data_IF_883169366213
#
_entry.id   IF_883169366213
#
_cell.length_a   1.000
_cell.length_b   1.000
_cell.length_c   1.000
_cell.angle_alpha   90.00
_cell.angle_beta   90.00
_cell.angle_gamma   90.00
#
_symmetry.space_group_name_H-M   'P 1'
#
loop_
_entity.id
_entity.type
_entity.pdbx_description
1 polymer ?
#
# COMPACT_ATOMS: atom_id res chain seq x y z
N UNK A 1 -13.54 -15.77 -11.56
CA UNK A 1 -12.50 -16.18 -10.60
C UNK A 1 -11.47 -16.84 -10.65
N UNK A 2 -10.45 -16.98 -10.50
CA UNK A 2 -9.19 -17.83 -10.69
C UNK A 2 -9.27 -18.65 -9.74
N UNK A 3 -8.59 -20.47 -9.39
CA UNK A 3 -8.84 -21.74 -8.86
C UNK A 3 -7.75 -21.14 -7.67
N UNK A 4 -6.90 -20.36 -7.74
CA UNK A 4 -6.17 -19.84 -6.79
C UNK A 4 -6.75 -18.32 -6.02
N UNK A 5 -7.91 -17.42 -6.32
CA UNK A 5 -8.31 -16.80 -5.56
C UNK A 5 -9.73 -17.37 -4.36
N UNK A 6 -10.11 -18.76 -5.20
CA UNK A 6 -11.40 -19.48 -4.44
C UNK A 6 -10.55 -20.08 -3.42
N UNK A 7 -9.64 -20.82 -3.25
CA UNK A 7 -8.64 -21.30 -2.46
C UNK A 7 -8.59 -20.26 -1.56
N UNK A 8 -7.61 -18.97 -1.69
CA UNK A 8 -7.19 -18.05 -0.71
C UNK A 8 -8.83 -17.40 -0.13
N UNK A 9 -9.88 -17.37 -0.79
CA UNK A 9 -10.79 -17.64 -0.09
C UNK A 9 -11.66 -18.66 0.97
N UNK A 10 -11.32 -19.38 0.31
CA UNK A 10 -11.11 -20.77 1.30
C UNK A 10 -10.81 -20.82 2.60
N UNK A 11 -9.51 -20.63 2.37
CA UNK A 11 -8.42 -20.35 3.54
C UNK A 11 -8.87 -19.19 4.69
N UNK A 12 -9.08 -17.93 3.89
CA UNK A 12 -9.68 -16.69 4.73
C UNK A 12 -11.03 -17.13 5.52
N UNK A 13 -11.78 -17.78 5.23
CA UNK A 13 -13.17 -18.27 5.96
C UNK A 13 -12.66 -19.21 6.60
N UNK A 14 -11.94 -19.96 6.17
CA UNK A 14 -11.27 -20.91 7.80
C UNK A 14 -10.75 -19.97 8.88
N UNK A 15 -9.66 -19.02 8.52
CA UNK A 15 -9.00 -18.11 9.33
C UNK A 15 -10.15 -17.36 10.08
N UNK A 16 -11.44 -17.08 9.70
CA UNK A 16 -12.05 -16.06 10.43
C UNK A 16 -12.94 -16.62 11.18
N UNK A 17 -13.38 -18.46 11.09
CA UNK A 17 -13.69 -19.44 11.55
C UNK A 17 -13.40 -19.49 13.00
N UNK A 18 -11.74 -19.38 12.97
CA UNK A 18 -10.65 -19.49 14.15
C UNK A 18 -10.58 -18.35 14.82
N UNK A 19 -10.85 -17.22 13.96
CA UNK A 19 -10.42 -15.87 15.18
C UNK A 19 -11.65 -15.07 14.71
N UNK A 20 -12.82 -15.25 15.51
CA UNK A 20 -14.16 -14.43 15.66
C UNK A 20 -14.15 -12.93 15.74
N UNK A 21 -13.01 -12.72 16.70
CA UNK A 21 -12.64 -11.27 18.08
C UNK A 21 -12.33 -10.40 16.36
N UNK A 22 -11.97 -11.39 15.46
CA UNK A 22 -11.05 -10.34 13.94
C UNK A 22 -12.40 -10.39 13.20
N UNK A 23 -13.38 -10.76 13.14
CA UNK A 23 -14.65 -10.69 12.33
C UNK A 23 -15.07 -9.68 12.94
N UNK A 24 -15.52 -8.84 10.89
CA UNK A 24 -16.54 -7.67 10.74
C UNK A 24 -17.66 -7.85 10.10
N UNK A 25 -18.46 -8.20 10.43
CA UNK A 25 -19.82 -8.77 9.11
C UNK A 25 -19.74 -7.88 8.68
N UNK A 26 -20.03 -7.72 6.73
CA UNK A 26 -20.02 -6.97 6.08
C UNK A 26 -18.64 -6.19 5.69
N UNK A 27 -18.07 -6.14 5.94
CA UNK A 27 -16.77 -6.31 5.46
C UNK A 27 -15.87 -7.64 5.07
N UNK A 28 -15.41 -6.74 3.64
CA UNK A 28 -14.23 -8.27 3.14
C UNK A 28 -12.85 -8.35 3.55
N UNK A 29 -12.36 -7.41 3.97
CA UNK A 29 -10.92 -7.10 4.43
C UNK A 29 -10.60 -7.88 6.01
N UNK A 30 -12.14 -8.15 6.45
CA UNK A 30 -12.10 -8.55 7.57
C UNK A 30 -11.01 -10.05 7.34
N UNK A 31 -11.68 -10.85 6.72
CA UNK A 31 -10.90 -12.15 5.80
C UNK A 31 -9.65 -12.00 5.69
N UNK A 32 -9.24 -10.79 5.43
CA UNK A 32 -7.74 -11.04 5.09
C UNK A 32 -6.68 -10.54 6.15
N UNK A 33 -7.70 -9.82 7.05
CA UNK A 33 -6.92 -9.87 8.77
C UNK A 33 -6.73 -11.00 9.13
N UNK A 34 -7.88 -11.56 9.39
CA UNK A 34 -7.59 -12.99 10.17
C UNK A 34 -6.75 -13.92 9.40
N UNK A 35 -6.79 -13.79 7.97
CA UNK A 35 -5.75 -14.80 7.32
C UNK A 35 -4.22 -14.23 7.65
N UNK A 36 -4.15 -12.60 7.67
CA UNK A 36 -2.77 -12.16 8.20
C UNK A 36 -2.41 -12.63 9.49
N UNK A 37 -3.47 -12.33 10.19
CA UNK A 37 -3.38 -13.38 11.90
C UNK A 37 -2.55 -14.51 11.93
N UNK A 38 -3.41 -15.31 11.13
CA UNK A 38 -3.27 -16.69 11.32
C UNK A 38 -1.83 -16.67 10.40
N UNK A 39 -1.32 -16.07 9.45
CA UNK A 39 0.22 -16.41 8.69
C UNK A 39 1.47 -15.87 10.26
N UNK A 40 0.69 -14.80 10.79
CA UNK A 40 1.57 -14.27 12.10
C UNK A 40 1.95 -15.24 13.07
N UNK A 41 0.71 -16.11 13.43
CA UNK A 41 0.76 -17.14 14.20
C UNK A 41 1.42 -18.18 14.08
N UNK A 42 1.05 -18.90 12.84
CA UNK A 42 1.43 -19.93 11.91
C UNK A 42 2.33 -19.64 10.72
N UNK A 43 3.17 -19.19 11.01
CA UNK A 43 4.24 -18.99 9.28
C UNK A 43 4.69 -20.36 8.59
N UNK A 44 3.87 -20.16 7.19
CA UNK A 44 4.43 -21.32 6.64
C UNK A 44 5.69 -21.24 5.76
N UNK A 45 6.17 -22.16 5.61
CA UNK A 45 7.73 -22.30 4.82
C UNK A 45 7.85 -21.01 3.69
N UNK A 46 8.97 -20.02 3.97
CA UNK A 46 9.58 -19.40 3.33
C UNK A 46 8.71 -17.71 3.64
N UNK A 47 8.05 -18.36 4.48
CA UNK A 47 7.27 -16.83 5.59
C UNK A 47 8.54 -15.88 6.16
N UNK A 48 8.66 -14.57 6.09
CA UNK A 48 9.87 -14.49 7.10
C UNK A 48 9.41 -14.69 8.42
N UNK A 49 9.78 -15.11 9.40
CA UNK A 49 9.61 -15.31 10.67
C UNK A 49 8.93 -13.45 11.68
N UNK A 50 8.33 -14.01 12.39
CA UNK A 50 7.54 -12.87 13.24
C UNK A 50 8.36 -11.78 13.47
N UNK A 51 9.96 -12.45 14.57
CA UNK A 51 11.12 -11.36 14.72
C UNK A 51 11.48 -10.95 13.40
N UNK A 52 11.56 -11.12 12.52
CA UNK A 52 12.06 -10.67 11.43
C UNK A 52 10.87 -9.43 11.25
N UNK A 53 9.63 -9.78 10.94
CA UNK A 53 9.20 -8.65 10.86
C UNK A 53 8.77 -7.64 11.60
N UNK A 54 8.35 -8.13 12.78
CA UNK A 54 8.81 -7.21 14.15
C UNK A 54 10.13 -6.60 14.13
N UNK A 55 11.32 -6.52 13.69
CA UNK A 55 12.44 -5.70 13.23
C UNK A 55 12.50 -5.13 12.00
N UNK A 56 11.54 -5.13 11.35
CA UNK A 56 11.30 -4.64 9.95
C UNK A 56 10.50 -3.20 10.03
N UNK A 57 9.78 -3.57 10.57
CA UNK A 57 8.30 -2.98 10.49
C UNK A 57 7.97 -1.92 11.86
N UNK A 58 8.61 -2.33 12.89
CA UNK A 58 8.69 -1.24 14.39
C UNK A 58 8.03 -0.86 14.53
N UNK A 59 6.62 -0.58 14.45
CA UNK A 59 5.57 -0.08 14.05
C UNK A 59 3.88 -0.30 14.61
N UNK A 60 3.72 0.22 14.44
CA UNK A 60 1.65 0.08 15.29
C UNK A 60 1.00 0.39 14.59
N UNK A 61 0.66 0.13 13.31
CA UNK A 61 -0.63 0.50 12.48
C UNK A 61 -1.91 0.17 12.68
N UNK A 62 -2.91 1.45 12.30
CA UNK A 62 -4.09 1.63 12.47
C UNK A 62 -5.02 1.81 11.10
N UNK A 63 -5.97 0.50 11.01
CA UNK A 63 -6.26 0.80 9.65
C UNK A 63 -7.96 0.83 10.02
N UNK A 64 -8.18 1.94 8.94
CA UNK A 64 -9.91 2.86 8.65
C UNK A 64 -10.70 2.28 7.82
N UNK A 65 -11.57 0.99 7.36
CA UNK A 65 -11.58 0.57 6.51
C UNK A 65 -13.29 1.14 6.05
N UNK A 66 -13.71 1.83 5.14
CA UNK A 66 -14.62 2.60 4.97
C UNK A 66 -15.75 1.22 4.33
N UNK A 67 -16.67 1.34 4.43
CA UNK A 67 -17.60 -0.15 3.50
C UNK A 67 -17.58 0.96 2.11
N UNK A 68 -18.01 0.04 1.40
CA UNK A 68 -17.91 -0.19 -0.04
C UNK A 68 -19.61 -0.01 -0.68
N UNK A 69 -20.40 -0.52 0.37
CA UNK A 69 -21.34 -0.39 0.09
C UNK A 69 -22.49 -0.26 1.64
N UNK A 70 -23.78 0.17 1.43
CA UNK A 70 -24.45 0.29 2.39
C UNK A 70 -24.90 -0.44 3.43
N UNK A 71 -24.56 -0.79 4.78
CA UNK A 71 -24.42 -2.62 5.43
C UNK A 71 -25.92 -2.28 5.19
N UNK A 72 -27.18 -1.87 5.10
CA UNK A 72 -28.32 -2.12 4.51
C UNK A 72 -29.38 -1.16 4.33
N UNK A 73 -29.24 -1.23 2.86
CA UNK A 73 -30.17 -0.66 1.87
C UNK A 73 -31.27 -0.52 2.20
N UNK A 74 -32.52 -1.16 2.97
CA UNK A 74 -33.36 -1.42 3.80
C UNK A 74 -33.95 -0.75 4.78
N UNK A 75 -32.57 -0.12 5.40
CA UNK A 75 -33.37 1.48 6.33
C UNK A 75 -33.01 2.66 5.94
N UNK A 76 -34.09 3.21 5.91
CA UNK A 76 -34.07 4.85 5.22
C UNK A 76 -33.01 5.63 6.17
N UNK A 77 -32.45 5.69 7.30
CA UNK A 77 -31.33 5.84 8.11
C UNK A 77 -30.10 5.87 7.75
N UNK A 78 -29.56 5.44 6.79
CA UNK A 78 -28.40 4.54 6.22
C UNK A 78 -28.46 5.20 4.44
N UNK A 79 -29.04 6.14 4.60
CA UNK A 79 -28.80 6.56 2.90
C UNK A 79 -27.67 7.84 3.72
N UNK A 80 -26.94 7.88 2.28
CA UNK A 80 -25.63 8.88 2.76
C UNK A 80 -26.00 10.48 2.23
N UNK A 81 -26.27 11.12 3.38
CA UNK A 81 -26.79 12.25 2.66
C UNK A 81 -25.95 12.84 1.68
N UNK A 82 -26.89 13.34 1.00
CA UNK A 82 -26.66 14.40 -0.69
C UNK A 82 -25.00 15.14 -0.65
N UNK A 83 -24.43 14.01 -1.46
CA UNK A 83 -23.12 14.34 -2.30
C UNK A 83 -22.02 13.90 -1.12
N UNK A 84 -21.89 13.74 -0.16
CA UNK A 84 -20.70 13.34 0.72
C UNK A 84 -20.53 11.81 1.54
N UNK A 85 -20.68 10.95 0.95
CA UNK A 85 -20.27 9.63 1.18
C UNK A 85 -19.07 9.22 2.13
N UNK A 86 -18.66 10.06 2.88
CA UNK A 86 -17.45 10.00 3.53
C UNK A 86 -18.13 9.86 5.07
N UNK A 87 -19.07 10.66 5.72
CA UNK A 87 -19.73 11.69 6.72
C UNK A 87 -21.12 11.32 6.89
N UNK A 88 -21.77 9.78 6.45
CA UNK A 88 -23.10 9.87 7.02
C UNK A 88 -23.51 8.81 8.39
N UNK A 89 -23.67 9.54 10.13
CA UNK A 89 -23.70 9.14 10.97
C UNK A 89 -24.72 7.39 11.37
N UNK A 90 -25.26 6.81 10.14
CA UNK A 90 -25.93 5.89 10.13
C UNK A 90 -25.75 4.35 9.16
N UNK A 91 -24.65 4.94 8.11
CA UNK A 91 -24.34 3.79 7.02
C UNK A 91 -23.52 3.23 6.44
N UNK A 92 -22.34 4.34 7.39
CA UNK A 92 -20.66 3.51 6.54
C UNK A 92 -19.82 4.14 7.95
N UNK A 93 -20.41 3.18 8.94
CA UNK A 93 -19.62 3.18 9.77
C UNK A 93 -18.49 2.32 8.94
N UNK A 94 -17.19 3.40 9.53
CA UNK A 94 -15.84 2.82 9.25
C UNK A 94 -15.54 1.67 10.06
N UNK A 95 -15.29 0.65 9.69
CA UNK A 95 -14.61 -0.66 10.90
C UNK A 95 -12.72 -0.21 11.24
N UNK A 96 -12.64 -0.89 12.12
CA UNK A 96 -10.62 -0.19 12.87
C UNK A 96 -10.41 -1.38 12.95
N UNK A 97 -9.03 -1.80 12.27
CA UNK A 97 -8.43 -2.70 12.72
C UNK A 97 -7.07 -2.34 13.49
N UNK A 98 -6.13 -3.15 13.95
CA UNK A 98 -5.02 -2.48 14.45
C UNK A 98 -4.36 -3.45 14.27
N UNK A 99 -2.73 -3.35 13.99
CA UNK A 99 -1.80 -4.37 13.70
C UNK A 99 -0.34 -3.32 14.73
N UNK A 100 -0.25 -4.43 15.41
CA UNK A 100 1.04 -4.15 16.63
C UNK A 100 1.82 -4.97 16.30
N UNK A 101 2.49 -4.04 15.19
CA UNK A 101 3.86 -4.99 14.34
C UNK A 101 5.65 -4.45 15.15
N UNK A 102 5.15 -3.69 16.57
CA UNK A 102 6.07 -3.28 17.07
C UNK A 102 6.79 -4.10 18.36
N UNK A 103 5.98 -4.49 19.40
CA UNK A 103 6.23 -5.69 20.35
C UNK A 103 5.66 -6.75 19.84
N UNK A 104 4.27 -7.50 19.64
CA UNK A 104 3.91 -8.67 19.88
C UNK A 104 3.54 -8.80 18.74
N UNK A 105 2.99 -8.49 17.48
CA UNK A 105 2.74 -9.13 16.55
C UNK A 105 1.82 -9.62 16.63
N UNK A 106 0.65 -8.97 16.86
CA UNK A 106 -0.43 -9.16 16.67
C UNK A 106 -0.98 -7.88 15.89
N UNK A 107 -2.48 -8.82 15.43
CA UNK A 107 -3.62 -7.81 14.76
C UNK A 107 -4.99 -8.24 15.22
N UNK A 108 -5.60 -7.05 15.62
CA UNK A 108 -6.86 -7.10 16.29
C UNK A 108 -8.40 -6.01 15.87
N UNK A 109 -8.85 -6.48 15.98
CA UNK A 109 -10.09 -5.40 15.77
C UNK A 109 -10.49 -4.48 16.72
N UNK A 110 -11.02 -3.14 15.85
CA UNK A 110 -10.51 -1.89 17.13
C UNK A 110 -9.38 -1.20 16.88
N UNK A 111 -9.31 0.17 18.12
CA UNK A 111 -8.39 0.82 18.34
C UNK A 111 -7.15 -0.22 18.66
N UNK A 112 -5.97 0.12 18.81
CA UNK A 112 -4.46 0.01 19.24
C UNK A 112 -4.95 -0.22 20.55
N UNK A 113 -4.80 -1.20 21.73
CA UNK A 113 -4.71 -1.54 22.92
C UNK A 113 -4.05 -0.40 23.66
N UNK A 114 -4.81 0.00 24.51
CA UNK A 114 -4.03 0.47 25.69
C UNK A 114 -2.49 -0.09 26.19
N UNK A 115 -1.61 1.25 26.26
CA UNK A 115 -0.66 0.25 27.29
C UNK A 115 -0.94 -0.12 28.81
N UNK A 116 -0.04 -0.88 29.11
CA UNK A 116 -0.42 -1.62 30.32
C UNK A 116 0.29 -0.73 31.49
N UNK A 117 0.40 0.52 31.46
CA UNK A 117 0.38 1.92 32.20
C UNK A 117 -1.40 2.79 31.91
N UNK A 118 -1.62 2.15 31.16
CA UNK A 118 -3.49 3.01 31.02
C UNK A 118 -3.00 4.15 30.04
N UNK A 119 -2.14 4.49 29.65
CA UNK A 119 -2.05 5.32 28.24
C UNK A 119 -2.75 4.86 26.67
N UNK A 120 -2.94 5.55 26.31
CA UNK A 120 -3.49 5.37 25.03
C UNK A 120 -2.52 5.02 24.29
N UNK A 121 -2.40 4.07 23.46
CA UNK A 121 -0.98 3.67 22.25
C UNK A 121 -1.55 4.88 21.40
N UNK A 122 -0.68 5.68 20.70
CA UNK A 122 -1.20 6.32 19.64
C UNK A 122 -0.63 5.17 18.33
N UNK A 123 -1.67 5.26 17.05
CA UNK A 123 -0.83 4.67 16.53
C UNK A 123 0.03 5.66 15.37
N UNK A 124 1.44 5.04 14.83
CA UNK A 124 2.35 5.23 14.03
C UNK A 124 2.28 5.60 13.09
N UNK A 125 1.00 4.60 12.50
CA UNK A 125 0.77 4.99 11.00
C UNK A 125 -0.31 4.45 10.85
N UNK A 126 -1.30 6.18 10.49
CA UNK A 126 -3.24 5.26 10.02
C UNK A 126 -3.11 5.29 8.48
N UNK A 127 -3.59 4.43 8.00
CA UNK A 127 -3.96 4.04 6.81
C UNK A 127 -5.48 4.24 6.72
N UNK A 128 -6.37 5.09 5.69
CA UNK A 128 -7.36 4.99 5.43
C UNK A 128 -8.08 4.54 4.13
N UNK A 129 -8.36 3.66 3.73
CA UNK A 129 -9.15 3.03 2.58
C UNK A 129 -10.67 2.42 2.27
N UNK A 130 -11.18 2.22 1.38
CA UNK A 130 -12.53 1.50 1.16
C UNK A 130 -12.00 -0.04 0.89
N UNK A 131 -12.84 -0.78 1.50
CA UNK A 131 -13.05 -2.30 1.26
C UNK A 131 -12.46 -2.67 0.51
N UNK A 132 -12.96 -2.33 -1.04
CA UNK A 132 -12.58 -3.07 -2.14
C UNK A 132 -11.05 -2.45 -2.75
N UNK A 133 -10.31 -1.49 -2.29
CA UNK A 133 -9.09 -1.30 -2.40
C UNK A 133 -8.69 -1.36 -1.71
N UNK A 134 -8.41 -1.99 -0.63
CA UNK A 134 -7.67 -2.93 0.70
C UNK A 134 -7.78 -4.15 0.16
N UNK A 135 -8.79 -5.19 -0.71
CA UNK A 135 -9.12 -6.74 -1.02
C UNK A 135 -7.73 -6.19 -2.66
N UNK A 136 -7.80 -5.36 -3.35
CA UNK A 136 -7.37 -5.42 -4.31
C UNK A 136 -5.98 -5.10 -4.35
N UNK A 137 -5.52 -4.48 -2.92
CA UNK A 137 -4.52 -3.90 -2.84
C UNK A 137 -3.62 -5.48 -2.13
N UNK A 138 -4.11 -6.27 -1.44
CA UNK A 138 -4.25 -7.97 -0.16
C UNK A 138 -3.60 -8.69 -1.08
N UNK A 139 -4.84 -8.54 -2.20
CA UNK A 139 -4.58 -9.33 -3.18
C UNK A 139 -3.53 -9.43 -4.80
N UNK A 140 -2.66 -8.12 -3.95
CA UNK A 140 -1.49 -8.03 -5.28
C UNK A 140 -2.32 -7.39 -6.10
N UNK A 141 -3.57 -7.28 -7.18
CA UNK A 141 -4.13 -7.03 -7.98
C UNK A 141 -3.38 -5.24 -8.39
N UNK A 142 -3.28 -4.74 -7.36
CA UNK A 142 -3.22 -2.83 -7.56
C UNK A 142 -1.70 -2.82 -6.18
N UNK A 143 -0.56 -2.33 -6.79
CA UNK A 143 0.36 -1.67 -6.36
C UNK A 143 0.02 -0.17 -4.98
N UNK A 144 0.67 -0.78 -4.00
CA UNK A 144 -0.02 0.36 -2.61
C UNK A 144 0.38 1.90 -3.05
N UNK A 145 1.19 2.32 -3.94
CA UNK A 145 1.89 3.79 -4.13
C UNK A 145 1.03 4.17 -5.24
N UNK A 146 0.64 3.39 -6.12
CA UNK A 146 -0.56 3.46 -6.85
C UNK A 146 -2.00 4.17 -6.53
N UNK A 147 -2.27 3.50 -5.30
CA UNK A 147 -3.36 4.06 -5.34
C UNK A 147 -3.24 5.20 -3.88
N UNK A 148 -2.72 5.42 -3.66
CA UNK A 148 -1.90 6.75 -2.50
C UNK A 148 -1.83 7.69 -3.40
N UNK A 149 -1.31 7.56 -4.82
CA UNK A 149 -0.99 8.74 -5.62
C UNK A 149 -2.15 9.27 -6.39
N UNK A 150 -3.60 7.95 -6.77
CA UNK A 150 -4.87 8.14 -6.87
C UNK A 150 -5.55 8.94 -6.03
N UNK A 151 -5.05 9.42 -4.78
CA UNK A 151 -5.99 9.73 -3.20
C UNK A 151 -6.86 8.45 -2.82
N UNK A 152 -7.30 7.49 -3.41
CA UNK A 152 -7.84 6.10 -3.04
C UNK A 152 -7.49 5.33 -1.26
N UNK A 153 -6.53 5.49 -1.03
CA UNK A 153 -5.75 5.42 0.22
C UNK A 153 -5.00 6.52 0.77
N UNK A 154 -5.22 7.37 1.68
CA UNK A 154 -5.28 8.34 2.84
C UNK A 154 -3.99 7.27 3.76
N UNK A 155 -3.29 8.54 3.67
CA UNK A 155 -2.01 7.89 4.81
C UNK A 155 -1.27 9.20 5.81
N UNK A 156 -1.49 8.84 7.50
CA UNK A 156 -0.95 9.67 8.40
C UNK A 156 -0.27 8.99 8.96
N UNK A 157 1.11 9.88 9.29
CA UNK A 157 1.71 9.12 9.75
C UNK A 157 3.36 9.25 8.48
N UNK A 158 3.96 8.10 9.27
CA UNK A 158 5.15 7.92 8.58
C UNK A 158 4.85 6.94 6.91
N UNK A 159 4.95 7.59 5.91
CA UNK A 159 4.90 6.87 5.21
C UNK A 159 5.21 5.65 4.20
N UNK A 160 6.70 5.80 4.41
CA UNK A 160 7.59 4.62 4.21
C UNK A 160 7.31 3.39 5.03
N UNK A 161 6.79 3.59 6.44
CA UNK A 161 6.22 2.17 7.07
C UNK A 161 5.13 1.84 6.40
N UNK A 162 3.76 2.74 6.12
CA UNK A 162 2.47 2.47 5.58
C UNK A 162 2.85 1.55 4.16
N UNK A 163 3.44 2.40 3.36
CA UNK A 163 4.08 1.20 1.86
C UNK A 163 4.65 0.19 2.42
N UNK A 164 5.50 0.04 3.26
CA UNK A 164 6.48 -1.41 3.46
C UNK A 164 5.26 -2.37 3.99
N UNK A 165 4.38 -1.83 4.84
CA UNK A 165 3.26 -2.94 4.99
C UNK A 165 2.85 -3.54 4.07
N UNK A 166 2.34 -2.27 2.86
CA UNK A 166 1.08 -2.27 1.96
C UNK A 166 1.94 -3.61 1.40
N UNK A 167 3.02 -3.77 1.19
CA UNK A 167 4.26 -4.55 -0.01
C UNK A 167 3.95 -5.64 0.36
N UNK A 168 4.18 -5.65 1.91
CA UNK A 168 4.67 -7.44 2.99
C UNK A 168 3.17 -8.06 2.88
N UNK A 169 2.17 -7.40 2.83
CA UNK A 169 0.51 -7.85 2.77
C UNK A 169 0.22 -8.40 1.32
N UNK A 170 1.14 -7.60 0.21
CA UNK A 170 0.44 -7.79 -1.50
C UNK A 170 1.31 -8.87 -1.53
N UNK A 171 3.27 -9.13 -1.34
CA UNK A 171 3.74 -9.59 -1.73
C UNK A 171 3.32 -11.47 -0.84
N UNK A 172 3.17 -11.41 0.41
CA UNK A 172 3.44 -12.33 0.94
C UNK A 172 1.83 -13.75 0.39
N UNK A 173 1.33 -12.54 0.25
CA UNK A 173 -0.39 -13.27 -0.71
C UNK A 173 -0.08 -13.63 -2.46
N UNK A 174 0.86 -12.70 -2.39
CA UNK A 174 1.26 -13.47 -4.21
C UNK A 174 2.51 -14.38 -4.11
N UNK A 175 2.88 -14.52 -3.14
CA UNK A 175 3.75 -15.56 -2.70
C UNK A 175 3.13 -17.42 -2.47
N UNK A 176 2.38 -16.89 -1.69
CA UNK A 176 1.64 -18.93 -1.12
C UNK A 176 0.32 -19.14 -2.04
N UNK A 177 -0.08 -17.85 -3.26
CA UNK A 177 -1.40 -18.31 -3.82
C UNK A 177 -0.90 -18.06 -5.36
N UNK A 178 0.47 -18.11 -5.87
CA UNK A 178 0.69 -17.77 -7.21
C UNK A 178 0.55 -16.81 -7.84
N UNK A 179 -0.44 -15.90 -7.04
CA UNK A 179 -1.03 -14.95 -8.21
C UNK A 179 0.03 -14.22 -8.79
N UNK A 180 0.35 -13.81 -10.02
CA UNK A 180 1.37 -12.93 -10.97
C UNK A 180 1.40 -11.70 -10.16
N UNK A 181 2.56 -11.54 -9.40
CA UNK A 181 2.57 -9.77 -8.92
C UNK A 181 2.36 -8.85 -9.73
N UNK A 182 1.83 -7.67 -9.20
CA UNK A 182 1.67 -6.63 -10.05
C UNK A 182 2.88 -6.60 -11.10
N UNK A 183 2.71 -7.12 -12.07
CA UNK A 183 4.21 -6.38 -12.96
C UNK A 183 3.90 -4.88 -12.68
N UNK A 184 4.87 -4.37 -12.25
CA UNK A 184 5.79 -2.89 -12.77
C UNK A 184 5.06 -3.03 -14.67
N UNK A 185 4.49 -1.91 -14.66
CA UNK A 185 4.70 -1.49 -16.05
C UNK A 185 5.85 -0.58 -16.02
N UNK A 186 6.64 -0.99 -15.70
CA UNK A 186 8.27 -0.51 -16.11
C UNK A 186 8.05 0.33 -17.36
N UNK A 187 7.30 1.40 -17.70
CA UNK A 187 7.59 2.05 -18.22
C UNK A 187 8.72 2.15 -18.63
N UNK A 188 9.93 1.36 -19.16
CA UNK A 188 10.84 1.79 -20.17
C UNK A 188 10.88 3.00 -20.73
N UNK A 189 10.79 3.99 -19.96
CA UNK A 189 11.12 5.30 -20.39
C UNK A 189 12.40 4.88 -21.42
N UNK A 190 12.32 4.67 -22.56
CA UNK A 190 13.41 4.47 -23.66
C UNK A 190 14.22 5.77 -23.40
N UNK A 191 15.32 5.72 -22.41
CA UNK A 191 15.92 7.09 -22.83
C UNK A 191 16.30 6.86 -24.15
N UNK A 192 15.93 7.70 -24.76
CA UNK A 192 16.30 8.35 -25.92
C UNK A 192 17.91 8.89 -25.69
N UNK A 193 18.55 8.22 -25.55
CA UNK A 193 19.86 8.19 -25.99
C UNK A 193 19.82 8.76 -27.24
N UNK A 194 20.22 10.68 -27.07
CA UNK A 194 20.86 11.62 -27.78
C UNK A 194 21.70 10.52 -28.25
N UNK A 195 21.75 10.04 -29.08
CA UNK A 195 23.58 9.91 -29.66
C UNK A 195 23.49 11.19 -30.51
N UNK A 196 24.56 11.63 -29.59
CA UNK A 196 25.68 12.78 -30.21
C UNK A 196 26.78 12.13 -31.01
N UNK A 197 26.32 12.10 -32.45
CA UNK A 197 27.14 11.79 -33.60
C UNK A 197 27.87 12.56 -33.06
N UNK A 198 29.21 11.41 -32.85
CA UNK A 198 30.32 11.87 -33.28
C UNK A 198 30.74 12.42 -34.18
N UNK A 199 31.37 13.13 -35.01
CA UNK A 199 31.97 13.60 -36.07
C UNK A 199 33.55 13.18 -35.90
N UNK A 200 33.84 12.02 -36.02
CA UNK A 200 35.28 11.59 -36.44
C UNK A 200 35.88 12.42 -37.65
N UNK A 201 35.62 13.22 -37.71
CA UNK A 201 36.14 14.19 -39.10
C UNK A 201 37.78 14.82 -38.07
N UNK A 202 38.62 14.57 -37.35
CA UNK A 202 39.45 14.80 -37.29
C UNK A 202 40.80 14.58 -38.68
N UNK A 203 40.51 15.25 -40.00
CA UNK A 203 41.54 15.13 -40.63
C UNK A 203 41.35 16.27 -41.28
N UNK A 204 42.54 17.32 -41.70
CA UNK A 204 43.12 18.09 -42.01
C UNK A 204 41.76 19.49 -43.02
N UNK A 205 41.64 20.41 -42.37
CA UNK A 205 41.59 21.33 -43.59
C UNK A 205 41.25 23.01 -42.30
N UNK A 206 42.34 22.56 -42.37
CA UNK A 206 42.66 24.32 -41.56
C UNK A 206 43.55 25.54 -42.35
N UNK A 207 43.14 25.24 -43.52
CA UNK A 207 44.01 25.97 -44.62
C UNK A 207 43.06 27.21 -44.83
N UNK A 208 43.50 28.32 -44.83
CA UNK A 208 42.83 29.41 -45.97
C UNK A 208 41.50 30.37 -44.66
N UNK A 209 41.53 30.94 -43.64
CA UNK A 209 40.49 31.70 -43.03
C UNK A 209 41.56 33.48 -42.61
N UNK A 210 41.64 34.40 -43.12
CA UNK A 210 42.20 35.59 -42.46
C UNK A 210 41.83 35.79 -40.85
N UNK A 211 43.16 36.11 -40.01
CA UNK A 211 42.95 36.68 -39.03
C UNK A 211 41.66 37.94 -38.59
N UNK A 212 41.04 37.81 -37.87
CA UNK A 212 40.53 38.79 -37.56
C UNK A 212 40.57 40.23 -37.26
N UNK A 213 40.65 41.32 -37.72
CA UNK A 213 41.45 42.40 -36.97
C UNK A 213 40.85 42.84 -35.70
N UNK A 214 42.05 43.36 -34.90
CA UNK A 214 41.99 44.08 -34.09
C UNK A 214 41.38 45.36 -33.87
N UNK A 215 40.35 46.13 -32.95
CA UNK A 215 40.12 47.04 -32.96
C UNK A 215 41.10 48.14 -32.32
N UNK A 216 41.90 48.57 -32.71
CA UNK A 216 42.89 50.07 -32.12
C UNK A 216 41.84 50.69 -31.40
N UNK A 217 42.10 51.37 -30.34
CA UNK A 217 41.36 51.53 -29.27
C UNK A 217 42.49 52.08 -27.96
N UNK A 218 43.70 53.08 -28.20
CA UNK A 218 44.59 53.63 -27.81
C UNK A 218 43.89 55.12 -27.86
N UNK A 219 43.19 55.73 -26.69
CA UNK A 219 43.12 57.08 -26.54
C UNK A 219 42.76 57.11 -25.05
N UNK A 220 44.13 57.10 -24.37
CA UNK A 220 44.19 58.31 -23.03
C UNK A 220 45.53 57.58 -22.47
#
# INVERSE_FOLDING_TARGET
MSKAEERMKAEALQALDTQDDINCPGFESSRVFALSAQLLANPPAGFPSRKRLLRSLQSIYLFIIQPSAAIDPSNPRTKPVQGQASTSGGALRPALWYADMKNKGVIGRGQPPKTVLGRKRKADVVIECRDRDFMDLATGKVHAQKLYNQGRIKVKGDLDRALRVATLISHERSKIYGTSAPQDVETKVAAVEHQREGNDARDSDYGSGAPAPLPDRARL
#
